data_IF_961457295935
#
_entry.id   IF_961457295935
#
_cell.length_a   1.000
_cell.length_b   1.000
_cell.length_c   1.000
_cell.angle_alpha   90.00
_cell.angle_beta   90.00
_cell.angle_gamma   90.00
#
_symmetry.space_group_name_H-M   'P 1'
#
loop_
_entity.id
_entity.type
_entity.pdbx_description
1 polymer ?
#
# COMPACT_ATOMS: atom_id res chain seq x y z
N UNK A 1 -3.64 -18.72 -10.74
CA UNK A 1 -2.60 -19.47 -10.73
C UNK A 1 -1.28 -18.19 -9.54
N UNK A 2 -1.61 -17.82 -9.52
CA UNK A 2 -1.06 -17.01 -8.09
C UNK A 2 -1.58 -17.31 -6.98
N UNK A 3 -2.88 -16.88 -6.59
CA UNK A 3 -3.75 -17.80 -5.55
C UNK A 3 -3.92 -19.43 -5.40
N UNK A 4 -3.49 -19.61 -6.31
CA UNK A 4 -3.59 -21.26 -6.17
C UNK A 4 -2.31 -21.98 -6.10
N UNK A 5 -1.27 -21.27 -6.11
CA UNK A 5 0.14 -21.27 -5.15
C UNK A 5 1.08 -22.17 -5.73
N UNK A 6 0.66 -22.42 -7.32
CA UNK A 6 0.83 -22.93 -8.62
C UNK A 6 2.49 -22.38 -9.21
N UNK A 7 3.77 -22.38 -9.10
CA UNK A 7 4.49 -22.19 -9.93
C UNK A 7 4.72 -21.76 -11.14
N UNK A 8 4.49 -20.65 -11.97
CA UNK A 8 4.54 -20.07 -13.28
C UNK A 8 5.81 -20.32 -13.97
N UNK A 9 5.71 -21.91 -15.29
CA UNK A 9 7.29 -21.92 -15.47
C UNK A 9 7.01 -21.13 -16.92
N UNK A 10 7.86 -21.15 -17.96
CA UNK A 10 8.05 -20.18 -19.34
C UNK A 10 7.18 -21.60 -20.11
N UNK A 11 6.76 -22.93 -19.61
CA UNK A 11 5.78 -23.50 -20.45
C UNK A 11 4.31 -23.26 -20.17
N UNK A 12 4.12 -22.93 -19.47
CA UNK A 12 2.69 -22.18 -19.28
C UNK A 12 2.28 -20.40 -19.81
N UNK A 13 3.45 -20.14 -19.90
CA UNK A 13 3.68 -18.43 -20.35
C UNK A 13 3.41 -18.71 -22.06
N UNK A 14 4.52 -19.78 -22.24
CA UNK A 14 4.19 -20.27 -24.08
C UNK A 14 2.69 -20.77 -24.06
N UNK A 15 2.39 -21.65 -23.77
CA UNK A 15 0.44 -22.04 -23.87
C UNK A 15 -0.31 -21.27 -23.46
N UNK A 16 -0.19 -20.60 -23.13
CA UNK A 16 -1.00 -19.06 -22.92
C UNK A 16 -1.11 -18.09 -24.19
N UNK A 17 0.09 -17.96 -24.40
CA UNK A 17 0.48 -17.13 -25.59
C UNK A 17 -0.07 -18.08 -27.33
N UNK A 18 0.31 -19.09 -27.07
CA UNK A 18 -0.07 -20.07 -28.21
C UNK A 18 -2.00 -20.07 -28.14
N UNK A 19 -2.62 -19.98 -27.15
CA UNK A 19 -3.66 -19.90 -27.08
C UNK A 19 -3.92 -18.73 -27.63
N UNK A 20 -3.90 -17.47 -27.42
CA UNK A 20 -3.97 -15.86 -28.00
C UNK A 20 -3.96 -16.01 -29.21
N UNK A 21 -2.32 -16.54 -29.53
CA UNK A 21 -2.22 -16.72 -31.23
C UNK A 21 -2.93 -17.64 -31.81
N UNK A 22 -3.95 -18.32 -31.51
CA UNK A 22 -5.17 -19.69 -31.78
C UNK A 22 -6.34 -18.40 -32.10
N UNK A 23 -6.46 -17.78 -30.79
CA UNK A 23 -7.85 -17.08 -30.88
C UNK A 23 -7.90 -15.96 -31.96
N UNK A 24 -6.49 -15.87 -32.39
CA UNK A 24 -6.38 -14.47 -33.42
C UNK A 24 -6.58 -15.29 -34.72
N UNK A 25 -5.92 -16.23 -34.82
CA UNK A 25 -5.87 -17.02 -36.33
C UNK A 25 -7.21 -17.98 -36.88
N UNK A 26 -8.50 -18.02 -35.47
CA UNK A 26 -9.62 -18.32 -35.21
C UNK A 26 -10.52 -16.91 -36.10
N UNK A 27 -9.84 -15.80 -35.85
CA UNK A 27 -10.85 -14.47 -35.96
C UNK A 27 -10.86 -13.88 -37.21
N UNK A 28 -9.23 -14.35 -37.63
CA UNK A 28 -8.77 -13.68 -38.96
C UNK A 28 -8.14 -15.07 -39.72
N UNK A 29 -8.95 -15.89 -40.27
CA UNK A 29 -8.01 -17.22 -41.12
C UNK A 29 -7.08 -17.05 -42.72
N UNK A 30 -7.82 -15.20 -42.98
CA UNK A 30 -6.30 -15.45 -43.85
C UNK A 30 -5.12 -14.68 -43.42
N UNK A 31 -5.16 -14.79 -41.97
CA UNK A 31 -4.23 -13.93 -41.55
C UNK A 31 -3.71 -12.34 -41.29
N UNK A 32 -3.30 -11.43 -40.29
CA UNK A 32 -3.37 -10.15 -40.14
C UNK A 32 -2.06 -9.35 -41.26
N UNK A 33 -2.40 -8.54 -41.91
CA UNK A 33 -1.60 -7.71 -42.59
C UNK A 33 -0.37 -6.90 -41.31
N UNK A 34 0.73 -6.95 -42.25
CA UNK A 34 2.16 -6.52 -41.39
C UNK A 34 1.89 -5.79 -40.93
N UNK A 35 1.19 -4.47 -41.10
CA UNK A 35 1.48 -3.12 -40.59
C UNK A 35 0.30 -3.34 -39.53
N UNK A 36 -0.40 -4.47 -39.16
CA UNK A 36 -1.64 -4.68 -37.84
C UNK A 36 -0.60 -5.18 -36.27
N UNK A 37 -0.82 -3.93 -35.37
CA UNK A 37 -0.41 -3.77 -33.78
C UNK A 37 -0.48 -4.98 -33.45
N UNK A 38 -1.39 -5.96 -33.52
CA UNK A 38 -1.79 -7.11 -32.55
C UNK A 38 -0.82 -7.90 -33.20
N UNK A 39 -0.13 -8.15 -34.51
CA UNK A 39 0.52 -9.05 -35.55
C UNK A 39 1.86 -8.98 -34.90
N UNK A 40 2.49 -7.52 -34.91
CA UNK A 40 3.68 -6.41 -34.80
C UNK A 40 3.96 -7.28 -33.34
N UNK A 41 2.80 -7.03 -31.99
CA UNK A 41 3.34 -7.03 -30.77
C UNK A 41 3.54 -9.09 -30.73
N UNK A 42 2.79 -9.66 -31.60
CA UNK A 42 2.76 -11.07 -31.08
C UNK A 42 4.13 -11.80 -32.02
N UNK A 43 4.33 -11.12 -32.75
CA UNK A 43 5.97 -11.32 -33.55
C UNK A 43 7.02 -10.93 -32.77
N UNK A 44 6.57 -10.03 -31.86
CA UNK A 44 7.83 -9.19 -31.22
C UNK A 44 8.55 -7.99 -32.06
N UNK A 45 7.66 -7.73 -32.99
CA UNK A 45 8.45 -6.63 -34.25
C UNK A 45 8.02 -5.14 -33.75
N UNK A 46 7.61 -4.92 -33.00
CA UNK A 46 7.08 -3.65 -32.43
C UNK A 46 7.87 -2.43 -32.26
N UNK A 47 8.08 -1.50 -33.06
CA UNK A 47 9.35 -0.13 -32.66
C UNK A 47 8.03 0.34 -31.64
N UNK A 48 8.96 -0.01 -30.49
CA UNK A 48 8.60 0.97 -29.33
C UNK A 48 8.98 2.39 -28.96
N UNK A 49 10.03 2.35 -29.88
CA UNK A 49 11.01 3.93 -30.06
C UNK A 49 9.50 5.16 -29.92
N UNK A 50 10.50 5.84 -28.20
CA UNK A 50 10.10 7.13 -28.26
C UNK A 50 8.38 6.96 -27.23
N UNK A 51 7.99 5.40 -27.54
CA UNK A 51 6.64 5.31 -26.85
C UNK A 51 6.90 5.25 -24.86
N UNK A 52 6.33 5.62 -23.87
CA UNK A 52 6.13 5.40 -22.32
C UNK A 52 6.73 3.67 -22.64
N UNK A 53 6.15 2.96 -23.28
CA UNK A 53 6.26 1.35 -23.14
C UNK A 53 7.19 1.05 -23.26
N UNK A 54 8.41 1.18 -23.67
CA UNK A 54 9.64 1.33 -23.89
C UNK A 54 10.63 1.44 -22.51
N UNK A 55 10.08 1.95 -21.64
CA UNK A 55 10.76 2.24 -20.36
C UNK A 55 10.20 1.57 -19.03
N UNK A 56 9.38 0.24 -19.73
CA UNK A 56 9.12 -0.83 -18.63
C UNK A 56 9.67 -2.11 -19.36
N UNK A 57 10.01 -1.84 -20.47
CA UNK A 57 11.05 -2.89 -21.22
C UNK A 57 12.31 -2.89 -20.33
N UNK A 58 12.68 -4.83 -19.81
CA UNK A 58 13.35 -4.93 -18.56
C UNK A 58 14.35 -6.24 -19.64
N UNK A 59 15.53 -5.66 -20.19
CA UNK A 59 16.41 -6.36 -20.81
C UNK A 59 17.05 -7.28 -19.71
N UNK A 60 17.34 -8.94 -19.62
CA UNK A 60 17.95 -9.37 -18.93
C UNK A 60 19.65 -8.75 -18.48
N UNK A 61 19.88 -8.31 -19.47
CA UNK A 61 21.58 -7.61 -18.90
C UNK A 61 21.56 -6.31 -18.56
N UNK A 62 20.90 -5.45 -18.73
CA UNK A 62 19.87 -4.30 -17.97
C UNK A 62 19.40 -4.03 -16.71
N UNK A 63 19.28 -5.81 -16.54
CA UNK A 63 18.23 -5.29 -15.08
C UNK A 63 18.71 -5.95 -13.64
N UNK A 64 18.66 -5.28 -12.62
CA UNK A 64 19.05 -5.61 -11.12
C UNK A 64 17.97 -5.80 -10.33
N UNK A 65 17.46 -7.19 -9.94
CA UNK A 65 16.67 -7.51 -8.81
C UNK A 65 17.24 -7.16 -7.28
N UNK A 66 16.14 -6.64 -6.56
CA UNK A 66 16.51 -6.02 -5.48
C UNK A 66 15.31 -6.45 -4.32
N UNK A 67 16.19 -7.19 -3.16
CA UNK A 67 15.22 -7.46 -2.11
C UNK A 67 15.67 -7.01 -0.73
N UNK A 68 14.70 -6.35 0.06
CA UNK A 68 15.05 -5.72 1.34
C UNK A 68 16.13 -5.05 1.27
N UNK A 69 16.19 -3.95 0.19
CA UNK A 69 17.41 -2.74 -0.29
C UNK A 69 18.84 -3.65 -0.28
N UNK A 70 19.09 -4.66 -0.70
CA UNK A 70 20.44 -5.63 -1.11
C UNK A 70 20.13 -5.85 -2.54
N UNK A 71 21.11 -5.64 -3.35
CA UNK A 71 20.99 -6.38 -4.79
C UNK A 71 21.14 -7.73 -5.05
N UNK A 72 20.25 -8.21 -5.43
CA UNK A 72 20.73 -10.07 -5.48
C UNK A 72 21.32 -9.85 -6.99
N UNK A 73 22.43 -10.71 -6.69
CA UNK A 73 23.71 -11.21 -8.00
C UNK A 73 22.76 -12.14 -8.67
N UNK A 74 22.98 -12.32 -9.62
CA UNK A 74 22.24 -13.49 -10.48
C UNK A 74 23.08 -14.77 -10.19
N UNK A 75 24.23 -14.59 -9.89
CA UNK A 75 25.50 -15.62 -9.79
C UNK A 75 25.50 -16.24 -8.38
N UNK A 76 24.67 -15.87 -7.70
CA UNK A 76 24.58 -16.96 -6.23
C UNK A 76 23.41 -17.12 -5.83
N UNK A 77 23.13 -17.79 -4.69
CA UNK A 77 22.00 -18.66 -4.43
C UNK A 77 21.21 -17.52 -3.27
N UNK A 78 19.66 -17.78 -3.67
CA UNK A 78 18.70 -16.83 -2.63
C UNK A 78 19.20 -17.02 -1.49
N UNK A 79 19.50 -18.18 -1.05
CA UNK A 79 19.78 -19.15 0.40
C UNK A 79 20.47 -17.73 0.80
N UNK A 80 21.42 -17.09 0.31
CA UNK A 80 22.69 -16.53 1.30
C UNK A 80 22.16 -15.41 1.44
N UNK A 81 21.16 -14.71 0.96
CA UNK A 81 20.21 -13.50 1.09
C UNK A 81 19.04 -14.23 2.28
N UNK A 82 18.51 -14.79 1.86
CA UNK A 82 17.19 -15.19 2.67
C UNK A 82 17.11 -16.15 3.71
N UNK A 83 18.37 -17.07 3.72
CA UNK A 83 18.97 -17.96 4.82
C UNK A 83 17.96 -19.42 4.36
N UNK A 84 17.93 -20.41 5.51
CA UNK A 84 17.52 -21.66 4.96
C UNK A 84 15.93 -21.74 4.97
N UNK A 85 15.51 -20.83 5.17
CA UNK A 85 13.88 -21.38 5.62
C UNK A 85 13.26 -21.48 4.40
N UNK A 86 12.61 -22.66 4.46
CA UNK A 86 11.53 -23.17 3.19
C UNK A 86 10.28 -22.13 3.49
N UNK A 87 9.70 -21.51 4.18
CA UNK A 87 8.12 -20.70 4.27
C UNK A 87 8.47 -19.73 3.92
N UNK A 88 9.43 -19.34 3.58
CA UNK A 88 9.51 -18.10 3.33
C UNK A 88 9.30 -17.20 2.19
N UNK A 89 7.78 -16.32 1.66
CA UNK A 89 7.41 -15.37 0.72
C UNK A 89 8.56 -13.86 0.70
N UNK A 90 9.32 -14.08 -0.44
CA UNK A 90 10.22 -12.91 -1.02
C UNK A 90 9.24 -12.04 -2.09
N UNK A 91 9.17 -10.81 -1.76
CA UNK A 91 8.83 -10.00 -2.82
C UNK A 91 10.36 -8.99 -3.33
N UNK A 92 10.30 -9.09 -4.69
CA UNK A 92 11.58 -9.08 -5.10
C UNK A 92 10.92 -7.81 -5.96
N UNK A 93 11.83 -6.81 -6.20
CA UNK A 93 11.90 -5.31 -7.08
C UNK A 93 12.67 -5.60 -8.38
N UNK A 94 12.16 -5.45 -9.23
CA UNK A 94 12.75 -5.32 -10.47
C UNK A 94 13.17 -4.10 -10.96
N UNK A 95 14.57 -3.68 -11.80
CA UNK A 95 15.27 -2.31 -11.82
C UNK A 95 15.70 -2.39 -13.15
N UNK A 96 16.10 -1.36 -13.59
CA UNK A 96 17.01 -1.26 -14.53
C UNK A 96 18.44 -0.51 -13.97
N UNK A 97 19.44 -1.26 -14.47
CA UNK A 97 20.83 -0.42 -13.95
C UNK A 97 21.24 0.51 -13.96
N UNK A 98 22.12 0.95 -12.47
CA UNK A 98 21.88 2.64 -12.60
C UNK A 98 21.05 3.21 -11.80
N UNK A 99 20.18 2.90 -11.51
CA UNK A 99 18.85 3.78 -11.08
C UNK A 99 18.46 3.50 -9.37
N UNK A 100 20.27 3.11 -8.81
CA UNK A 100 20.19 2.57 -7.37
C UNK A 100 19.25 2.03 -6.29
N UNK A 101 19.23 2.32 -5.11
CA UNK A 101 18.38 1.01 -4.70
C UNK A 101 16.66 1.47 -4.70
N UNK A 102 15.66 0.82 -4.67
CA UNK A 102 14.83 0.97 -5.11
C UNK A 102 13.64 1.58 -3.73
N UNK A 103 12.99 2.61 -4.18
CA UNK A 103 12.58 3.07 -2.73
C UNK A 103 11.20 2.33 -2.38
N UNK A 104 11.60 2.59 -0.67
CA UNK A 104 11.04 1.33 0.17
C UNK A 104 9.42 1.93 0.07
N UNK A 105 8.51 0.97 -0.31
CA UNK A 105 7.02 1.33 -0.22
C UNK A 105 6.70 1.97 1.85
N UNK A 106 5.97 3.04 1.40
CA UNK A 106 5.20 3.23 2.94
C UNK A 106 4.43 1.75 3.15
N UNK A 107 5.14 1.43 4.25
CA UNK A 107 4.90 0.39 5.08
C UNK A 107 3.07 0.21 5.63
N UNK A 108 2.44 1.14 5.34
CA UNK A 108 1.01 1.49 5.94
C UNK A 108 0.29 1.65 4.27
N UNK A 109 -0.76 1.02 4.34
CA UNK A 109 -1.24 1.53 2.52
C UNK A 109 -2.34 2.80 2.99
N UNK A 110 -2.48 3.31 2.12
CA UNK A 110 -3.47 4.62 1.82
C UNK A 110 -4.59 4.32 2.93
N UNK A 111 -5.36 3.66 3.01
CA UNK A 111 -6.51 3.74 3.85
C UNK A 111 -5.58 3.45 5.28
N UNK A 112 -4.98 2.74 5.70
CA UNK A 112 -4.34 2.74 7.24
C UNK A 112 -3.44 3.81 7.57
N UNK A 113 -2.91 4.43 6.78
CA UNK A 113 -2.35 6.01 6.88
C UNK A 113 -3.47 7.07 7.54
N UNK A 114 -4.53 7.38 6.03
CA UNK A 114 -6.12 7.91 6.98
C UNK A 114 -6.81 7.61 8.35
N UNK A 115 -6.56 6.43 8.27
CA UNK A 115 -7.42 6.03 9.47
C UNK A 115 -6.70 6.38 10.87
N UNK A 116 -4.69 6.05 10.74
CA UNK A 116 -4.33 6.98 11.80
C UNK A 116 -3.91 8.26 11.93
N UNK A 117 -4.05 8.82 11.09
CA UNK A 117 -4.36 10.18 10.84
C UNK A 117 -5.44 10.62 11.60
N UNK A 118 -7.14 9.93 11.42
CA UNK A 118 -8.23 10.45 12.15
C UNK A 118 -7.53 10.38 13.54
N UNK A 119 -7.19 9.04 14.21
CA UNK A 119 -7.19 8.99 15.43
C UNK A 119 -6.19 9.72 15.97
N UNK A 120 -5.05 9.95 15.58
CA UNK A 120 -4.15 11.39 16.16
C UNK A 120 -4.69 13.16 16.12
N UNK A 121 -5.52 13.06 15.28
CA UNK A 121 -6.66 14.04 14.73
C UNK A 121 -7.80 14.07 16.34
N UNK A 122 -8.46 12.83 16.71
CA UNK A 122 -9.00 12.72 17.33
C UNK A 122 -8.11 13.00 18.93
N UNK A 123 -7.30 12.18 19.44
CA UNK A 123 -6.33 12.36 20.36
C UNK A 123 -5.91 13.56 20.30
N UNK A 124 -5.33 14.95 19.26
CA UNK A 124 -5.17 16.06 19.76
C UNK A 124 -6.46 17.09 20.13
N UNK A 125 -7.43 16.54 19.74
CA UNK A 125 -9.02 17.53 20.25
C UNK A 125 -9.13 17.32 21.62
N UNK A 126 -9.22 15.83 21.95
CA UNK A 126 -9.55 15.18 23.39
C UNK A 126 -8.28 15.63 23.99
N UNK A 127 -7.08 15.79 24.04
CA UNK A 127 -5.90 16.73 24.36
C UNK A 127 -6.16 17.75 24.72
N UNK A 128 -6.70 19.18 23.62
CA UNK A 128 -6.59 20.15 23.84
C UNK A 128 -7.98 20.76 25.02
N UNK A 129 -9.13 19.83 24.67
CA UNK A 129 -10.32 19.62 25.34
C UNK A 129 -9.68 19.73 26.61
N UNK A 130 -8.97 18.90 27.09
CA UNK A 130 -8.47 18.89 28.59
C UNK A 130 -8.18 19.39 29.28
N UNK A 131 -6.81 20.10 28.15
CA UNK A 131 -5.99 21.34 28.77
C UNK A 131 -7.14 23.01 28.63
N UNK A 132 -7.77 22.62 28.28
CA UNK A 132 -8.78 23.82 28.55
C UNK A 132 -10.14 24.18 29.05
N UNK A 133 -10.32 22.60 29.91
CA UNK A 133 -11.12 22.52 30.94
C UNK A 133 -10.52 23.16 32.35
N UNK A 134 -10.16 24.34 32.43
CA UNK A 134 -9.84 24.66 33.40
C UNK A 134 -10.87 24.39 34.66
N UNK A 135 -10.34 23.69 35.71
CA UNK A 135 -11.92 22.73 36.33
C UNK A 135 -12.25 23.85 37.53
N UNK A 136 -12.42 24.96 37.03
CA UNK A 136 -13.66 25.87 38.08
C UNK A 136 -15.01 25.65 38.16
N UNK A 137 -15.23 23.92 37.90
CA UNK A 137 -16.62 23.30 37.95
C UNK A 137 -17.41 23.39 39.06
N UNK A 138 -15.70 23.23 40.09
CA UNK A 138 -15.86 23.06 41.50
C UNK A 138 -16.05 24.18 42.22
N UNK A 139 -15.99 25.15 42.10
CA UNK A 139 -16.01 26.52 42.59
C UNK A 139 -17.48 26.96 42.94
N UNK A 140 -18.20 26.78 42.11
CA UNK A 140 -19.85 26.93 42.19
C UNK A 140 -20.52 25.76 42.57
N UNK A 141 -20.04 24.53 43.03
CA UNK A 141 -20.62 23.70 43.46
C UNK A 141 -21.36 23.63 44.62
N UNK A 142 -23.06 23.43 44.42
CA UNK A 142 -23.75 22.98 45.88
C UNK A 142 -23.28 22.35 47.20
N UNK A 143 -22.07 21.24 46.56
CA UNK A 143 -21.24 20.79 47.81
C UNK A 143 -19.89 21.60 48.15
N UNK A 144 -19.49 22.54 47.92
CA UNK A 144 -18.60 23.61 48.36
C UNK A 144 -19.01 24.48 49.31
N UNK A 145 -20.47 24.48 49.50
CA UNK A 145 -21.29 25.99 50.05
C UNK A 145 -21.31 25.38 51.32
N UNK A 146 -20.05 25.89 52.19
CA UNK A 146 -19.95 25.31 53.76
C UNK A 146 -21.37 25.83 54.29
N UNK A 147 -22.12 26.64 53.84
CA UNK A 147 -23.04 27.39 54.84
C UNK A 147 -24.70 26.19 53.71
N UNK A 148 -24.69 25.11 53.02
CA UNK A 148 -25.79 24.62 52.50
C UNK A 148 -26.84 23.78 53.47
N UNK A 149 -26.06 23.52 54.90
CA UNK A 149 -26.50 22.86 55.92
C UNK A 149 -27.33 23.76 56.44
N UNK A 150 -26.79 25.13 57.19
CA UNK A 150 -27.10 25.93 57.31
C UNK A 150 -28.83 26.79 57.19
N UNK A 151 -28.63 26.78 55.73
CA UNK A 151 -29.43 27.38 54.81
C UNK A 151 -31.12 26.48 55.28
N UNK A 152 -30.71 25.36 54.50
CA UNK A 152 -31.11 24.01 54.92
C UNK A 152 -32.62 23.75 56.00
N UNK A 153 -31.11 23.85 57.20
CA UNK A 153 -32.33 24.28 58.69
C UNK A 153 -33.01 25.36 58.91
N UNK A 154 -32.55 26.72 58.24
CA UNK A 154 -33.47 27.86 58.15
C UNK A 154 -34.65 27.85 57.13
N UNK A 155 -34.78 26.67 56.65
CA UNK A 155 -36.01 26.95 55.25
C UNK A 155 -35.38 27.76 54.40
N UNK A 156 -34.23 28.19 53.83
CA UNK A 156 -34.28 29.18 53.15
C UNK A 156 -33.53 28.45 51.59
N UNK A 157 -33.75 27.67 51.48
CA UNK A 157 -33.87 26.74 50.03
C UNK A 157 -34.48 27.06 49.06
N UNK A 158 -35.68 27.49 49.75
CA UNK A 158 -36.47 28.34 48.48
C UNK A 158 -36.36 29.62 47.61
N UNK A 159 -35.95 30.38 48.69
CA UNK A 159 -35.42 31.68 47.90
C UNK A 159 -34.28 32.04 47.09
N UNK A 160 -35.43 32.31 45.82
CA UNK A 160 -34.31 32.80 44.12
C UNK A 160 -34.46 34.17 44.53
N UNK A 161 -33.76 35.28 44.66
CA UNK A 161 -33.47 36.26 44.39
C UNK A 161 -33.13 36.34 42.90
N UNK A 162 -33.79 37.42 42.70
CA UNK A 162 -33.86 37.73 40.77
C UNK A 162 -32.53 39.26 40.86
#
# INVERSE_FOLDING_TARGET
MIDAGVCLTLADIQDTLDILCGAVKICYPMGLPSYEIIYQELEGKEDLSGTQASKEILEPDGTELWWASKKLDSSKILSDYIGKNEKSKVIVKLQKKGCGAPVKESALTEQQKKDLMMAEYRRREELKQLETDDDNSHLDSQWADSNSLKKSFLGLNTIKFK
#
